data_IF_206855887482
#
_entry.id   IF_206855887482
#
_cell.length_a   1.000
_cell.length_b   1.000
_cell.length_c   1.000
_cell.angle_alpha   90.00
_cell.angle_beta   90.00
_cell.angle_gamma   90.00
#
_symmetry.space_group_name_H-M   'P 1'
#
loop_
_entity.id
_entity.type
_entity.pdbx_description
1 polymer ?
2 non-polymer ?
3 water ?
#
# COMPACT_ATOMS: atom_id res chain seq x y z
N UNK A 1 15.93 7.68 -22.55
CA UNK A 1 16.32 6.34 -22.05
C UNK A 1 15.13 5.75 -21.29
N UNK A 2 15.19 4.49 -20.79
CA UNK A 2 14.08 3.96 -20.00
C UNK A 2 13.85 4.83 -18.76
N UNK A 3 12.59 5.04 -18.39
CA UNK A 3 12.27 5.93 -17.26
C UNK A 3 12.35 5.15 -15.96
N UNK A 4 12.35 5.86 -14.82
CA UNK A 4 12.30 5.20 -13.52
C UNK A 4 10.96 4.51 -13.33
N UNK A 5 10.91 3.47 -12.49
CA UNK A 5 9.64 2.79 -12.23
C UNK A 5 8.62 3.72 -11.59
N UNK A 6 7.35 3.44 -11.89
CA UNK A 6 6.22 4.14 -11.30
C UNK A 6 6.08 3.87 -9.81
N UNK A 7 5.17 4.63 -9.18
CA UNK A 7 4.87 4.45 -7.76
C UNK A 7 3.94 3.29 -7.53
N UNK A 8 3.85 2.81 -6.28
CA UNK A 8 2.90 1.75 -5.95
C UNK A 8 1.47 2.13 -6.36
N UNK A 9 0.71 1.12 -6.72
CA UNK A 9 -0.69 1.29 -7.10
C UNK A 9 -1.54 1.65 -5.89
N UNK A 10 -2.82 1.91 -6.14
CA UNK A 10 -3.79 2.23 -5.11
C UNK A 10 -3.95 1.06 -4.14
N UNK A 11 -4.25 1.40 -2.89
CA UNK A 11 -4.62 0.40 -1.88
C UNK A 11 -5.85 -0.36 -2.35
N UNK A 12 -5.89 -1.64 -2.06
CA UNK A 12 -6.97 -2.52 -2.52
C UNK A 12 -8.29 -2.13 -1.89
N UNK A 13 -9.36 -2.71 -2.43
CA UNK A 13 -10.73 -2.45 -1.94
C UNK A 13 -10.91 -3.10 -0.58
N UNK A 14 -11.77 -2.53 0.28
CA UNK A 14 -11.97 -3.07 1.61
C UNK A 14 -12.50 -4.50 1.56
N UNK A 15 -12.09 -5.29 2.54
CA UNK A 15 -12.56 -6.67 2.70
C UNK A 15 -14.02 -6.70 3.10
N UNK A 16 -14.67 -7.79 2.80
CA UNK A 16 -16.11 -7.94 3.09
C UNK A 16 -16.23 -8.27 4.58
N UNK A 17 -17.40 -7.98 5.14
CA UNK A 17 -17.74 -8.46 6.48
C UNK A 17 -17.71 -9.99 6.49
N UNK A 18 -17.32 -10.58 7.62
CA UNK A 18 -17.31 -12.03 7.78
C UNK A 18 -18.70 -12.63 7.70
N UNK A 19 -18.77 -13.96 7.51
CA UNK A 19 -20.04 -14.64 7.37
C UNK A 19 -20.78 -14.69 8.70
N UNK A 20 -22.08 -14.88 8.59
CA UNK A 20 -23.00 -15.01 9.72
C UNK A 20 -22.53 -16.15 10.62
N UNK A 21 -22.65 -15.97 11.94
CA UNK A 21 -22.26 -17.00 12.89
C UNK A 21 -23.21 -18.18 12.81
N UNK A 22 -22.82 -19.32 13.40
CA UNK A 22 -23.67 -20.50 13.41
C UNK A 22 -24.86 -20.31 14.32
N UNK A 23 -25.92 -21.11 14.09
CA UNK A 23 -27.07 -21.08 14.98
C UNK A 23 -26.67 -21.47 16.40
N UNK A 24 -27.46 -21.00 17.35
CA UNK A 24 -27.30 -21.42 18.75
C UNK A 24 -27.71 -22.86 18.95
N UNK A 25 -27.40 -23.39 20.15
CA UNK A 25 -27.77 -24.75 20.48
C UNK A 25 -29.27 -24.88 20.60
N UNK A 26 -29.80 -26.12 20.55
CA UNK A 26 -31.20 -26.35 20.85
C UNK A 26 -31.52 -25.84 22.27
N UNK A 27 -32.77 -25.47 22.47
CA UNK A 27 -33.26 -25.12 23.80
C UNK A 27 -33.29 -26.33 24.72
N UNK A 28 -33.66 -26.08 26.00
CA UNK A 28 -33.85 -27.17 26.96
C UNK A 28 -34.95 -28.12 26.52
N UNK A 29 -34.90 -29.39 26.98
CA UNK A 29 -35.95 -30.35 26.70
C UNK A 29 -37.29 -29.89 27.28
N UNK A 30 -38.38 -30.22 26.61
CA UNK A 30 -39.74 -29.95 27.11
C UNK A 30 -40.05 -30.78 28.35
N UNK B 1 11.75 6.06 -22.97
CA UNK B 1 10.28 5.91 -22.96
C UNK B 1 9.80 5.97 -21.51
N UNK B 2 8.48 6.05 -21.24
CA UNK B 2 8.00 6.04 -19.86
C UNK B 2 8.47 4.77 -19.16
N UNK B 3 8.78 4.91 -17.87
CA UNK B 3 9.25 3.79 -17.05
C UNK B 3 8.19 2.72 -16.92
N UNK B 4 8.59 1.55 -16.38
CA UNK B 4 7.65 0.48 -16.12
C UNK B 4 6.62 0.93 -15.09
N UNK B 5 5.46 0.25 -15.05
CA UNK B 5 4.49 0.52 -14.00
C UNK B 5 5.13 0.23 -12.62
N UNK B 6 4.61 0.90 -11.60
CA UNK B 6 4.98 0.60 -10.22
C UNK B 6 4.48 -0.77 -9.79
N UNK B 7 4.80 -1.14 -8.55
CA UNK B 7 4.34 -2.38 -7.96
C UNK B 7 2.84 -2.33 -7.70
N UNK B 8 2.20 -3.50 -7.54
CA UNK B 8 0.83 -3.53 -7.06
C UNK B 8 0.70 -2.73 -5.75
N UNK B 9 -0.47 -2.13 -5.54
CA UNK B 9 -0.74 -1.43 -4.29
C UNK B 9 -0.86 -2.41 -3.13
N UNK B 10 -0.94 -1.86 -1.91
CA UNK B 10 -1.09 -2.71 -0.73
C UNK B 10 -2.48 -3.35 -0.71
N UNK B 11 -2.58 -4.47 -0.03
CA UNK B 11 -3.87 -5.13 0.25
C UNK B 11 -4.81 -4.16 0.96
N UNK B 12 -6.09 -4.25 0.60
CA UNK B 12 -7.15 -3.49 1.27
C UNK B 12 -7.28 -3.81 2.73
N UNK B 13 -8.07 -3.00 3.41
CA UNK B 13 -8.34 -3.20 4.85
C UNK B 13 -9.22 -4.44 5.06
N UNK B 14 -8.96 -5.20 6.13
CA UNK B 14 -9.77 -6.37 6.41
C UNK B 14 -11.18 -5.97 6.84
N UNK B 15 -12.13 -6.85 6.61
CA UNK B 15 -13.54 -6.64 6.95
C UNK B 15 -13.80 -6.87 8.42
N UNK B 16 -14.97 -6.40 8.87
CA UNK B 16 -15.45 -6.55 10.26
C UNK B 16 -15.86 -8.00 10.50
N UNK B 17 -15.87 -8.43 11.76
CA UNK B 17 -16.42 -9.75 12.13
C UNK B 17 -17.87 -9.88 11.62
N UNK B 18 -18.24 -11.09 11.26
CA UNK B 18 -19.61 -11.44 10.86
C UNK B 18 -20.59 -11.26 11.98
N UNK B 19 -21.90 -11.18 11.64
CA UNK B 19 -22.92 -10.99 12.65
C UNK B 19 -23.11 -12.29 13.46
N UNK B 20 -23.65 -12.12 14.66
CA UNK B 20 -24.01 -13.28 15.51
C UNK B 20 -25.04 -14.14 14.78
N UNK B 21 -24.94 -15.47 14.94
CA UNK B 21 -25.91 -16.39 14.34
C UNK B 21 -27.28 -16.28 14.98
N UNK B 22 -28.30 -16.87 14.35
CA UNK B 22 -29.65 -16.88 14.89
C UNK B 22 -29.78 -17.81 16.09
N UNK B 23 -30.91 -17.72 16.82
CA UNK B 23 -31.21 -18.69 17.86
C UNK B 23 -31.25 -20.12 17.34
N UNK B 24 -30.90 -21.05 18.20
CA UNK B 24 -31.09 -22.48 17.93
C UNK B 24 -32.56 -22.85 17.88
N UNK B 25 -32.84 -24.09 17.44
CA UNK B 25 -34.22 -24.55 17.38
C UNK B 25 -34.77 -24.76 18.78
N UNK B 26 -36.09 -24.96 18.89
CA UNK B 26 -36.70 -25.45 20.11
C UNK B 26 -36.04 -26.76 20.55
N UNK B 27 -36.01 -26.97 21.85
CA UNK B 27 -35.42 -28.19 22.41
C UNK B 27 -36.30 -29.40 22.08
N UNK B 28 -35.84 -30.58 22.52
CA UNK B 28 -36.59 -31.81 22.33
C UNK B 28 -37.97 -31.77 22.92
N UNK B 29 -38.95 -32.46 22.27
CA UNK B 29 -40.29 -32.58 22.82
C UNK B 29 -40.24 -33.31 24.16
N UNK B 30 -41.15 -32.93 25.06
CA UNK B 30 -41.23 -33.54 26.39
C UNK B 30 -41.77 -34.95 26.30
N UNK C 1 10.48 9.43 -18.79
CA UNK C 1 9.79 9.96 -17.61
C UNK C 1 9.39 8.80 -16.68
N UNK C 2 9.02 9.09 -15.42
CA UNK C 2 8.60 8.04 -14.50
C UNK C 2 7.42 7.25 -15.07
N UNK C 3 7.37 5.99 -14.69
CA UNK C 3 6.28 5.10 -15.05
C UNK C 3 4.99 5.43 -14.29
N UNK C 4 3.89 4.87 -14.78
CA UNK C 4 2.58 5.04 -14.16
C UNK C 4 2.54 4.31 -12.82
N UNK C 5 1.50 4.57 -12.03
CA UNK C 5 1.24 3.78 -10.83
C UNK C 5 1.01 2.32 -11.19
N UNK C 6 1.31 1.44 -10.24
CA UNK C 6 0.95 0.02 -10.38
C UNK C 6 -0.56 -0.18 -10.33
N UNK C 7 -1.00 -1.43 -10.47
CA UNK C 7 -2.41 -1.76 -10.34
C UNK C 7 -2.83 -1.70 -8.87
N UNK C 8 -4.16 -1.66 -8.63
CA UNK C 8 -4.66 -1.75 -7.27
C UNK C 8 -4.16 -3.02 -6.58
N UNK C 9 -3.99 -2.92 -5.26
CA UNK C 9 -3.68 -4.06 -4.41
C UNK C 9 -4.81 -5.08 -4.43
N UNK C 10 -4.57 -6.24 -3.81
CA UNK C 10 -5.61 -7.24 -3.62
C UNK C 10 -6.70 -6.72 -2.68
N UNK C 11 -7.91 -7.25 -2.84
CA UNK C 11 -9.02 -6.95 -1.93
C UNK C 11 -8.61 -7.36 -0.51
N UNK C 12 -9.06 -6.60 0.47
CA UNK C 12 -8.88 -6.94 1.88
C UNK C 12 -9.40 -8.32 2.22
N UNK C 13 -8.85 -8.90 3.28
CA UNK C 13 -9.36 -10.17 3.81
C UNK C 13 -10.77 -9.96 4.34
N UNK C 14 -11.62 -11.00 4.22
CA UNK C 14 -12.91 -10.97 4.89
C UNK C 14 -12.70 -10.97 6.41
N UNK C 15 -13.67 -10.43 7.14
CA UNK C 15 -13.78 -10.60 8.59
C UNK C 15 -13.97 -12.06 8.97
N UNK C 16 -13.69 -12.39 10.22
CA UNK C 16 -13.88 -13.78 10.70
C UNK C 16 -15.38 -14.00 10.91
N UNK C 17 -15.77 -15.26 10.97
CA UNK C 17 -17.17 -15.65 11.17
C UNK C 17 -17.69 -15.05 12.47
N UNK C 18 -18.97 -14.66 12.47
CA UNK C 18 -19.64 -14.20 13.68
C UNK C 18 -19.78 -15.30 14.73
N UNK C 19 -20.09 -14.87 15.97
CA UNK C 19 -20.27 -15.78 17.09
C UNK C 19 -21.56 -16.58 16.99
N UNK C 20 -21.60 -17.65 17.76
CA UNK C 20 -22.75 -18.58 17.80
C UNK C 20 -23.96 -17.83 18.34
N UNK C 21 -25.13 -18.17 17.84
CA UNK C 21 -26.39 -17.56 18.27
C UNK C 21 -26.80 -18.07 19.65
N UNK C 22 -27.88 -17.49 20.20
CA UNK C 22 -28.39 -17.87 21.49
C UNK C 22 -29.05 -19.24 21.48
N UNK C 23 -29.22 -19.86 22.66
CA UNK C 23 -30.01 -21.09 22.75
C UNK C 23 -31.43 -20.91 22.21
N UNK C 24 -31.97 -21.96 21.64
CA UNK C 24 -33.39 -22.00 21.26
C UNK C 24 -34.30 -21.99 22.48
N UNK C 25 -35.61 -21.85 22.23
CA UNK C 25 -36.59 -21.92 23.32
C UNK C 25 -36.69 -23.34 23.86
N UNK C 26 -37.30 -23.51 25.05
CA UNK C 26 -37.59 -24.85 25.56
C UNK C 26 -38.45 -25.63 24.57
N UNK C 27 -38.27 -26.94 24.56
CA UNK C 27 -39.10 -27.82 23.72
C UNK C 27 -40.54 -27.83 24.20
N UNK C 28 -41.47 -28.28 23.34
CA UNK C 28 -42.88 -28.28 23.73
C UNK C 28 -43.12 -29.31 24.83
N UNK C 29 -44.16 -29.13 25.66
CA UNK C 29 -44.65 -30.21 26.53
C UNK C 29 -45.10 -31.41 25.68
N UNK C 30 -44.92 -32.62 26.19
CA UNK C 30 -45.23 -33.85 25.45
C UNK C 30 -45.61 -34.99 26.37
N UNK D 1 -12.00 -9.50 15.58
CA UNK D 1 -11.92 -8.30 14.75
C UNK D 1 -10.51 -8.19 14.17
N UNK D 2 -10.30 -7.33 13.15
CA UNK D 2 -8.99 -7.15 12.56
C UNK D 2 -7.98 -6.74 13.63
N UNK D 3 -6.74 -7.12 13.37
CA UNK D 3 -5.58 -6.68 14.14
C UNK D 3 -5.21 -5.24 13.82
N UNK D 4 -4.24 -4.72 14.57
CA UNK D 4 -3.77 -3.36 14.39
C UNK D 4 -3.06 -3.22 13.06
N UNK D 5 -2.98 -1.99 12.52
CA UNK D 5 -2.27 -1.77 11.26
C UNK D 5 -0.79 -2.15 11.41
N UNK D 6 -0.19 -2.56 10.30
CA UNK D 6 1.25 -2.75 10.24
C UNK D 6 2.01 -1.44 10.34
N UNK D 7 3.35 -1.53 10.42
CA UNK D 7 4.19 -0.35 10.45
C UNK D 7 4.23 0.35 9.10
N UNK D 8 4.71 1.61 9.07
CA UNK D 8 4.88 2.32 7.81
C UNK D 8 5.75 1.51 6.85
N UNK D 9 5.46 1.69 5.56
CA UNK D 9 6.24 1.06 4.50
C UNK D 9 7.67 1.59 4.46
N UNK D 10 8.51 0.95 3.63
CA UNK D 10 9.88 1.37 3.43
C UNK D 10 9.90 2.71 2.70
N UNK D 11 11.01 3.41 2.85
CA UNK D 11 11.23 4.67 2.14
C UNK D 11 11.21 4.42 0.64
N UNK D 12 10.74 5.41 -0.12
CA UNK D 12 10.86 5.44 -1.58
C UNK D 12 12.28 5.32 -2.08
N UNK D 13 12.42 4.94 -3.34
CA UNK D 13 13.73 4.86 -4.00
C UNK D 13 14.22 6.26 -4.29
N UNK D 14 15.53 6.45 -4.45
CA UNK D 14 16.07 7.75 -4.83
C UNK D 14 15.56 8.20 -6.20
N UNK D 15 15.49 9.50 -6.39
CA UNK D 15 15.16 10.13 -7.66
C UNK D 15 16.16 9.84 -8.75
N UNK D 16 15.79 10.21 -9.98
CA UNK D 16 16.70 10.03 -11.12
C UNK D 16 17.74 11.14 -11.08
N UNK D 17 18.86 10.91 -11.74
CA UNK D 17 19.95 11.89 -11.81
C UNK D 17 19.40 13.17 -12.46
N UNK D 18 19.89 14.33 -12.02
CA UNK D 18 19.52 15.60 -12.64
C UNK D 18 20.02 15.70 -14.07
N UNK D 19 19.49 16.70 -14.81
CA UNK D 19 19.91 16.95 -16.18
C UNK D 19 21.33 17.50 -16.23
N UNK D 20 21.93 17.38 -17.40
CA UNK D 20 23.29 17.89 -17.66
C UNK D 20 23.31 19.40 -17.40
N UNK D 21 24.45 19.87 -16.93
CA UNK D 21 24.71 21.29 -16.68
C UNK D 21 24.62 22.16 -17.93
N UNK D 22 24.59 23.47 -17.74
CA UNK D 22 24.60 24.40 -18.86
C UNK D 22 25.99 24.48 -19.48
N UNK D 23 26.11 25.13 -20.63
CA UNK D 23 27.41 25.48 -21.18
C UNK D 23 28.31 26.20 -20.17
N UNK D 24 29.61 25.94 -20.27
CA UNK D 24 30.61 26.68 -19.52
C UNK D 24 30.65 28.13 -19.96
N UNK D 25 31.49 28.92 -19.28
CA UNK D 25 31.64 30.32 -19.62
C UNK D 25 32.32 30.50 -20.95
N UNK D 26 32.19 31.70 -21.53
CA UNK D 26 32.77 31.95 -22.85
C UNK D 26 34.29 31.76 -22.76
N UNK D 27 34.89 31.33 -23.87
CA UNK D 27 36.35 31.27 -23.99
C UNK D 27 36.96 32.66 -23.95
N UNK D 28 38.29 32.75 -23.84
CA UNK D 28 38.97 34.05 -23.85
C UNK D 28 38.76 34.77 -25.16
N UNK D 29 38.72 36.12 -25.15
CA UNK D 29 38.36 36.88 -26.33
C UNK D 29 39.38 36.65 -27.46
N UNK D 30 38.90 36.68 -28.71
CA UNK D 30 39.69 36.27 -29.88
C UNK D 30 40.02 37.44 -30.78
N UNK E 1 -11.26 -12.35 19.20
CA UNK E 1 -10.38 -11.25 19.59
C UNK E 1 -9.73 -10.60 18.38
N UNK E 2 -9.12 -9.40 18.55
CA UNK E 2 -8.40 -8.77 17.44
C UNK E 2 -7.29 -9.71 16.95
N UNK E 3 -7.02 -9.66 15.66
CA UNK E 3 -5.89 -10.36 15.04
C UNK E 3 -4.57 -9.66 15.33
N UNK E 4 -3.50 -10.26 14.80
CA UNK E 4 -2.15 -9.72 14.99
C UNK E 4 -1.97 -8.52 14.07
N UNK E 5 -0.88 -7.76 14.26
CA UNK E 5 -0.59 -6.63 13.39
C UNK E 5 -0.43 -7.04 11.93
N UNK E 6 -0.81 -6.10 11.06
CA UNK E 6 -0.57 -6.29 9.63
C UNK E 6 0.90 -6.13 9.28
N UNK E 7 1.20 -6.32 7.99
CA UNK E 7 2.54 -6.19 7.46
C UNK E 7 2.88 -4.73 7.16
N UNK E 8 4.13 -4.45 6.77
CA UNK E 8 4.54 -3.10 6.43
C UNK E 8 3.66 -2.53 5.31
N UNK E 9 3.46 -1.23 5.37
CA UNK E 9 2.77 -0.49 4.31
C UNK E 9 3.52 -0.47 2.99
N UNK E 10 2.91 0.22 2.00
CA UNK E 10 3.52 0.35 0.69
C UNK E 10 4.77 1.22 0.76
N UNK E 11 5.64 1.05 -0.21
CA UNK E 11 6.84 1.89 -0.34
C UNK E 11 6.43 3.34 -0.51
N UNK E 12 7.23 4.23 0.04
CA UNK E 12 7.08 5.68 -0.11
C UNK E 12 7.20 6.10 -1.55
N UNK E 13 6.92 7.37 -1.76
CA UNK E 13 6.96 7.97 -3.12
C UNK E 13 8.40 7.98 -3.60
N UNK E 14 8.62 7.76 -4.91
CA UNK E 14 9.95 7.92 -5.50
C UNK E 14 10.49 9.32 -5.26
N UNK E 15 11.80 9.40 -5.04
CA UNK E 15 12.50 10.67 -4.79
C UNK E 15 12.41 11.61 -5.98
N UNK E 16 12.60 12.88 -5.73
CA UNK E 16 12.56 13.90 -6.80
C UNK E 16 13.86 13.83 -7.58
N UNK E 17 13.80 14.26 -8.84
CA UNK E 17 14.99 14.29 -9.71
C UNK E 17 16.06 15.17 -9.06
N UNK E 18 17.32 14.79 -9.25
CA UNK E 18 18.46 15.56 -8.73
C UNK E 18 18.55 16.92 -9.40
N UNK E 19 19.39 17.80 -8.82
CA UNK E 19 19.58 19.13 -9.36
C UNK E 19 20.37 19.07 -10.67
N UNK E 20 20.22 20.13 -11.46
CA UNK E 20 20.98 20.23 -12.72
C UNK E 20 22.49 20.22 -12.43
N UNK E 21 23.25 19.69 -13.35
CA UNK E 21 24.71 19.59 -13.24
C UNK E 21 25.40 20.94 -13.32
N UNK E 22 26.69 20.96 -12.96
CA UNK E 22 27.44 22.21 -12.93
C UNK E 22 27.83 22.66 -14.33
N UNK E 23 28.30 23.91 -14.45
CA UNK E 23 28.70 24.44 -15.75
C UNK E 23 29.81 23.61 -16.39
N UNK E 24 29.79 23.59 -17.70
CA UNK E 24 30.83 22.94 -18.50
C UNK E 24 32.13 23.71 -18.41
N UNK E 25 33.17 23.17 -19.08
CA UNK E 25 34.45 23.83 -19.22
C UNK E 25 34.31 25.13 -19.98
N UNK E 26 35.29 26.03 -19.82
CA UNK E 26 35.31 27.27 -20.59
C UNK E 26 35.32 26.94 -22.08
N UNK E 27 34.76 27.85 -22.86
CA UNK E 27 34.80 27.73 -24.32
C UNK E 27 36.23 27.80 -24.84
N UNK E 28 36.42 27.34 -26.09
CA UNK E 28 37.76 27.33 -26.67
C UNK E 28 38.26 28.75 -26.91
N UNK E 29 39.59 28.92 -27.00
CA UNK E 29 40.17 30.21 -27.38
C UNK E 29 39.72 30.59 -28.80
N UNK E 30 39.65 31.89 -29.07
CA UNK E 30 39.48 32.48 -30.41
C UNK E 30 40.56 32.03 -31.40
N UNK F 1 -12.83 -17.42 16.19
CA UNK F 1 -11.35 -17.42 16.33
C UNK F 1 -10.85 -15.98 16.24
N UNK F 2 -9.54 -15.72 16.38
CA UNK F 2 -9.01 -14.38 16.16
C UNK F 2 -9.36 -13.89 14.77
N UNK F 3 -9.54 -12.57 14.69
CA UNK F 3 -9.81 -11.89 13.43
C UNK F 3 -8.57 -11.85 12.55
N UNK F 4 -8.75 -11.34 11.33
CA UNK F 4 -7.71 -11.31 10.35
C UNK F 4 -6.58 -10.43 10.83
N UNK F 5 -5.37 -10.60 10.25
CA UNK F 5 -4.29 -9.66 10.54
C UNK F 5 -4.74 -8.25 10.14
N UNK F 6 -4.13 -7.26 10.79
CA UNK F 6 -4.43 -5.87 10.49
C UNK F 6 -4.03 -5.51 9.08
N UNK F 7 -4.45 -4.33 8.62
CA UNK F 7 -4.15 -3.91 7.26
C UNK F 7 -2.65 -3.66 7.14
N UNK F 8 -2.12 -3.64 5.90
CA UNK F 8 -0.83 -3.01 5.65
C UNK F 8 -0.77 -1.62 6.30
N UNK F 9 0.41 -1.26 6.79
CA UNK F 9 0.59 0.02 7.45
C UNK F 9 0.50 1.15 6.44
N UNK F 10 0.75 2.37 6.94
CA UNK F 10 0.79 3.56 6.12
C UNK F 10 1.91 3.45 5.08
N UNK F 11 1.76 4.22 4.03
CA UNK F 11 2.81 4.45 3.04
C UNK F 11 4.11 4.91 3.71
N UNK F 12 5.22 4.44 3.19
CA UNK F 12 6.54 4.91 3.64
C UNK F 12 6.75 6.38 3.33
N UNK F 13 7.89 6.88 3.75
CA UNK F 13 8.29 8.28 3.47
C UNK F 13 8.87 8.37 2.07
N UNK F 14 8.82 9.56 1.47
CA UNK F 14 9.36 9.78 0.14
C UNK F 14 10.85 9.51 0.08
N UNK F 15 11.31 9.10 -1.11
CA UNK F 15 12.71 8.76 -1.37
C UNK F 15 13.60 9.97 -1.35
N UNK F 16 14.88 9.73 -1.29
CA UNK F 16 15.90 10.79 -1.30
C UNK F 16 15.96 11.41 -2.69
N UNK F 17 16.42 12.64 -2.76
CA UNK F 17 16.50 13.31 -4.08
C UNK F 17 17.57 12.57 -4.89
N UNK F 18 17.42 12.51 -6.20
CA UNK F 18 18.43 11.92 -7.09
C UNK F 18 19.73 12.73 -7.05
N UNK F 19 20.80 12.15 -7.61
CA UNK F 19 22.10 12.82 -7.62
C UNK F 19 22.13 13.98 -8.61
N UNK F 20 23.06 14.88 -8.36
CA UNK F 20 23.32 16.05 -9.23
C UNK F 20 23.70 15.58 -10.63
N UNK F 21 23.26 16.32 -11.63
CA UNK F 21 23.53 16.07 -13.04
C UNK F 21 25.00 16.21 -13.39
N UNK F 22 25.39 15.70 -14.57
CA UNK F 22 26.78 15.76 -15.01
C UNK F 22 27.14 17.16 -15.49
N UNK F 23 28.44 17.46 -15.58
CA UNK F 23 28.87 18.79 -16.03
C UNK F 23 28.40 19.10 -17.44
N UNK F 24 28.14 20.38 -17.69
CA UNK F 24 27.70 20.86 -18.99
C UNK F 24 28.79 20.75 -20.05
N UNK F 25 28.40 21.03 -21.31
CA UNK F 25 29.35 21.05 -22.41
C UNK F 25 30.25 22.27 -22.34
N UNK F 26 31.28 22.32 -23.18
CA UNK F 26 32.14 23.51 -23.26
C UNK F 26 31.35 24.74 -23.65
N UNK F 27 31.80 25.88 -23.14
CA UNK F 27 31.18 27.17 -23.42
C UNK F 27 31.36 27.56 -24.89
N UNK F 28 30.69 28.67 -25.27
CA UNK F 28 30.92 29.28 -26.58
C UNK F 28 32.30 29.91 -26.66
N UNK F 29 32.74 30.32 -27.87
CA UNK F 29 33.79 31.33 -28.03
C UNK F 29 33.38 32.64 -27.34
N UNK F 30 34.35 33.35 -26.78
CA UNK F 30 34.15 34.66 -26.13
C UNK F 30 34.50 35.83 -27.01
X LIG G 1 -28.26 -14.92 24.48
X LIG G 1 -28.27 -13.82 23.87
X LIG G 1 -27.39 -15.82 24.31
X LIG G 1 -29.34 -15.12 25.54
#
# INVERSE_FOLDING_TARGET
>A
PPGPPGPPGPRGDPGERGPRGPPGPPGPPG
>B
PPGPPGPPGPRGDPGERGPRGPPGPPGPPG
>C
PPGPPGPPGPRGDPGERGPRGPPGPPGPPG
>D
PPGPPGPPGPRGDPGERGPRGPPGPPGPPG
>E
PPGPPGPPGPRGDPGERGPRGPPGPPGPPG
>F
PPGPPGPPGPRGDPGERGPRGPPGPPGPPG
>G hetero
1 ACT C O OXT CH3
#
